data_IF_661895438775
#
_entry.id   IF_661895438775
#
_cell.length_a   1.000
_cell.length_b   1.000
_cell.length_c   1.000
_cell.angle_alpha   90.00
_cell.angle_beta   90.00
_cell.angle_gamma   90.00
#
_symmetry.space_group_name_H-M   'P 1'
#
loop_
_entity.id
_entity.type
_entity.pdbx_description
1 polymer ?
#
# COMPACT_ATOMS: atom_id res chain seq x y z
N UNK A 1 22.28 -8.04 -29.10
CA UNK A 1 22.77 -8.05 -27.77
C UNK A 1 23.10 -6.43 -27.97
N UNK A 2 22.85 -5.62 -27.56
CA UNK A 2 23.05 -4.65 -27.49
C UNK A 2 23.61 -3.94 -26.18
N UNK A 3 25.42 -3.67 -26.29
CA UNK A 3 25.49 -3.72 -25.24
C UNK A 3 25.69 -1.76 -24.12
N UNK A 4 24.45 -1.69 -23.48
CA UNK A 4 25.13 -0.81 -22.62
C UNK A 4 26.21 -0.38 -21.80
N UNK A 5 26.74 0.89 -22.82
CA UNK A 5 27.93 1.04 -22.57
C UNK A 5 28.34 2.40 -21.69
N UNK A 6 27.28 2.30 -20.16
CA UNK A 6 27.51 3.60 -19.19
C UNK A 6 28.80 4.45 -19.21
N UNK A 7 29.01 5.47 -18.80
CA UNK A 7 30.14 6.15 -18.66
C UNK A 7 31.25 5.35 -17.54
N UNK A 8 32.82 5.34 -17.79
CA UNK A 8 33.56 4.81 -16.96
C UNK A 8 33.47 5.77 -15.54
N UNK A 9 33.35 4.97 -14.77
CA UNK A 9 33.02 6.32 -13.15
C UNK A 9 33.10 4.92 -12.10
N UNK A 10 33.74 4.43 -11.48
CA UNK A 10 34.23 3.90 -10.19
C UNK A 10 33.43 2.39 -10.37
N UNK A 11 34.48 1.49 -10.22
CA UNK A 11 34.11 0.00 -10.14
C UNK A 11 32.79 -0.10 -8.98
N UNK A 12 31.64 -0.82 -9.45
CA UNK A 12 31.02 -0.98 -8.67
C UNK A 12 31.35 -2.10 -6.79
N UNK A 13 32.54 -2.42 -6.75
CA UNK A 13 33.10 -3.76 -6.06
C UNK A 13 33.46 -3.57 -5.04
N UNK A 14 33.39 -2.21 -4.25
CA UNK A 14 33.97 -1.69 -3.05
C UNK A 14 32.70 -2.28 -1.78
N UNK A 15 33.02 -3.18 -0.89
CA UNK A 15 32.41 -4.08 -0.40
C UNK A 15 31.54 -2.87 0.70
N UNK A 16 32.60 -1.86 1.18
CA UNK A 16 32.12 -1.19 2.33
C UNK A 16 31.43 -0.15 1.52
N UNK A 17 31.70 0.40 0.68
CA UNK A 17 30.43 1.18 -0.23
C UNK A 17 29.12 0.76 -0.31
N UNK A 18 28.88 -0.68 -0.64
CA UNK A 18 27.76 -1.25 -0.81
C UNK A 18 27.14 -1.36 0.09
N UNK A 19 27.86 -2.27 1.57
CA UNK A 19 27.39 -2.10 2.68
C UNK A 19 26.75 -0.85 3.19
N UNK A 20 27.61 0.37 3.14
CA UNK A 20 26.93 1.39 3.65
C UNK A 20 25.81 1.67 3.02
N UNK A 21 25.75 1.75 1.89
CA UNK A 21 24.63 2.21 1.04
C UNK A 21 23.29 1.37 1.46
N UNK A 22 23.33 -0.29 1.30
CA UNK A 22 22.70 -1.15 2.23
C UNK A 22 21.99 -0.98 3.46
N UNK A 23 22.91 -0.57 4.71
CA UNK A 23 22.62 -0.15 5.85
C UNK A 23 21.54 1.22 5.87
N UNK A 24 21.80 2.49 5.08
CA UNK A 24 21.21 3.58 4.90
C UNK A 24 20.03 3.31 4.26
N UNK A 25 19.87 2.79 2.87
CA UNK A 25 18.59 2.41 2.13
C UNK A 25 17.25 1.54 2.96
N UNK A 26 18.28 0.37 3.78
CA UNK A 26 17.36 -0.40 4.25
C UNK A 26 17.80 -0.51 5.77
N UNK A 27 17.28 0.36 6.56
CA UNK A 27 17.75 0.42 8.08
C UNK A 27 16.81 -0.74 8.41
N UNK A 28 17.14 -1.29 9.63
CA UNK A 28 16.78 -2.33 10.33
C UNK A 28 16.00 -2.19 11.29
N UNK A 29 14.75 -1.48 11.15
CA UNK A 29 13.09 -1.37 11.90
C UNK A 29 13.08 -2.73 13.14
N UNK A 30 13.07 -2.34 13.94
CA UNK A 30 12.40 -2.92 15.28
C UNK A 30 10.75 -3.41 14.42
N UNK A 31 10.83 -4.58 14.41
CA UNK A 31 9.33 -5.04 14.11
C UNK A 31 8.31 -4.42 15.47
N UNK A 32 7.54 -3.64 14.78
CA UNK A 32 6.08 -3.04 15.31
C UNK A 32 5.63 -4.25 15.50
N UNK A 33 5.44 -4.64 16.96
CA UNK A 33 4.61 -5.46 17.94
C UNK A 33 3.50 -4.69 17.72
N UNK A 34 2.49 -5.10 16.84
CA UNK A 34 1.08 -4.44 16.89
C UNK A 34 0.73 -5.90 17.61
N UNK A 35 0.01 -5.53 18.78
CA UNK A 35 -0.54 -6.27 20.07
C UNK A 35 -1.99 -6.89 18.98
N UNK A 36 -2.26 -7.72 17.98
CA UNK A 36 -3.52 -8.21 17.48
C UNK A 36 -4.45 -8.18 18.81
N UNK A 37 -5.80 -8.14 19.23
CA UNK A 37 -6.49 -8.93 19.77
C UNK A 37 -6.41 -10.72 19.54
N UNK A 38 -6.49 -11.48 20.48
CA UNK A 38 -6.86 -13.08 20.23
C UNK A 38 -7.97 -13.31 19.72
N UNK A 39 -7.57 -13.72 18.10
CA UNK A 39 -8.65 -13.80 17.32
C UNK A 39 -9.50 -14.86 17.95
N UNK A 40 -10.77 -14.59 17.77
CA UNK A 40 -11.87 -15.27 18.06
C UNK A 40 -12.96 -15.96 17.28
N UNK A 41 -12.67 -15.22 16.04
CA UNK A 41 -13.53 -15.58 14.59
C UNK A 41 -13.26 -17.07 14.48
N UNK A 42 -13.97 -18.15 13.95
CA UNK A 42 -12.96 -18.83 12.51
C UNK A 42 -12.99 -18.03 11.69
N UNK A 43 -12.38 -17.02 10.84
CA UNK A 43 -12.43 -16.50 9.80
C UNK A 43 -12.54 -17.79 8.95
N UNK A 44 -13.76 -17.83 7.98
CA UNK A 44 -13.47 -18.10 6.96
C UNK A 44 -12.87 -17.58 5.74
N UNK A 45 -11.92 -17.81 5.08
CA UNK A 45 -11.22 -17.95 4.20
C UNK A 45 -11.74 -18.56 3.20
N UNK A 46 -11.98 -17.45 1.80
CA UNK A 46 -12.23 -17.68 0.45
C UNK A 46 -11.68 -18.95 -0.43
N UNK A 47 -11.64 -19.71 -0.93
CA UNK A 47 -10.70 -20.59 -1.71
C UNK A 47 -10.35 -19.60 -2.50
N UNK A 48 -9.03 -19.82 -3.26
CA UNK A 48 -8.66 -18.92 -4.04
C UNK A 48 -9.11 -19.80 -5.14
N UNK A 49 -9.82 -18.81 -6.07
CA UNK A 49 -10.75 -18.97 -7.13
C UNK A 49 -9.62 -19.10 -8.63
N UNK A 50 -10.00 -19.91 -9.54
CA UNK A 50 -9.17 -20.00 -10.87
C UNK A 50 -8.87 -18.40 -11.62
N UNK A 51 -9.89 -17.68 -11.52
CA UNK A 51 -10.30 -16.49 -12.21
C UNK A 51 -9.16 -15.29 -11.20
N UNK A 52 -8.99 -15.39 -10.24
CA UNK A 52 -7.70 -14.97 -8.90
C UNK A 52 -6.58 -14.95 -9.58
N UNK A 53 -6.48 -16.02 -9.65
CA UNK A 53 -5.00 -16.98 -9.94
C UNK A 53 -4.79 -16.51 -11.56
N UNK A 54 -5.44 -16.39 -12.62
CA UNK A 54 -5.48 -16.63 -13.68
C UNK A 54 -4.94 -14.78 -13.86
N UNK A 55 -5.83 -13.90 -13.01
CA UNK A 55 -5.39 -12.60 -13.09
C UNK A 55 -4.15 -11.94 -12.72
N UNK A 56 -3.95 -12.79 -11.48
CA UNK A 56 -2.55 -12.75 -10.99
C UNK A 56 -1.07 -12.99 -11.76
N UNK A 57 -1.68 -14.07 -12.87
CA UNK A 57 -0.53 -14.34 -13.88
C UNK A 57 -0.83 -13.58 -15.38
N UNK A 58 -1.68 -12.58 -15.30
CA UNK A 58 -1.15 -11.66 -16.75
C UNK A 58 -1.03 -10.17 -16.20
N UNK A 59 -0.86 -10.19 -14.56
CA UNK A 59 -0.32 -8.47 -14.36
C UNK A 59 1.70 -9.32 -14.24
N UNK A 60 1.76 -10.30 -14.79
CA UNK A 60 3.68 -10.50 -14.47
C UNK A 60 3.64 -10.35 -15.88
N UNK A 61 5.21 -9.34 -16.33
CA UNK A 61 5.08 -9.66 -17.82
C UNK A 61 6.25 -10.75 -18.15
N UNK A 62 6.62 -11.00 -18.97
CA UNK A 62 7.24 -12.63 -19.36
C UNK A 62 8.73 -12.25 -19.44
N UNK A 63 9.24 -11.02 -19.69
CA UNK A 63 10.59 -11.02 -19.92
C UNK A 63 11.16 -10.11 -18.69
N UNK A 64 10.66 -10.18 -17.50
CA UNK A 64 11.08 -9.59 -16.30
C UNK A 64 12.22 -10.44 -15.98
N UNK A 65 13.02 -9.52 -15.23
CA UNK A 65 14.47 -11.05 -14.68
C UNK A 65 13.69 -11.00 -13.29
N UNK A 66 14.20 -12.58 -13.14
CA UNK A 66 14.04 -13.55 -11.90
C UNK A 66 14.02 -13.11 -10.85
N UNK A 67 13.32 -13.90 -9.67
CA UNK A 67 13.51 -13.43 -8.03
C UNK A 67 14.70 -14.46 -7.80
N UNK A 68 15.78 -14.36 -6.77
CA UNK A 68 16.76 -15.07 -6.06
C UNK A 68 16.63 -16.53 -6.69
N UNK A 69 15.58 -17.00 -7.26
CA UNK A 69 14.97 -18.87 -7.38
C UNK A 69 15.56 -18.72 -9.17
N UNK A 70 16.19 -18.00 -9.16
CA UNK A 70 16.49 -17.89 -10.73
C UNK A 70 15.02 -18.37 -12.01
N UNK A 71 14.06 -18.65 -11.30
CA UNK A 71 13.18 -19.05 -12.40
C UNK A 71 12.22 -18.44 -13.26
N UNK A 72 12.13 -18.27 -14.28
CA UNK A 72 11.74 -17.45 -15.33
C UNK A 72 10.23 -17.01 -15.48
N UNK A 73 9.38 -15.68 -15.39
CA UNK A 73 7.94 -15.88 -15.10
C UNK A 73 7.58 -16.64 -16.77
N UNK A 74 7.76 -16.31 -17.18
CA UNK A 74 7.34 -17.37 -18.58
C UNK A 74 7.01 -19.21 -18.50
N UNK A 75 8.56 -19.59 -17.52
CA UNK A 75 8.32 -20.66 -17.00
C UNK A 75 7.04 -20.82 -15.52
N UNK A 76 6.92 -19.89 -15.58
CA UNK A 76 6.17 -19.80 -14.07
C UNK A 76 4.83 -19.82 -14.61
N UNK A 77 4.35 -19.00 -15.99
CA UNK A 77 2.85 -19.05 -16.58
C UNK A 77 2.81 -20.49 -16.82
N UNK A 78 3.95 -20.97 -17.58
CA UNK A 78 3.39 -22.27 -18.54
C UNK A 78 2.83 -23.68 -17.17
N UNK A 79 3.75 -23.61 -16.07
CA UNK A 79 3.56 -24.41 -15.14
C UNK A 79 2.29 -24.29 -14.37
N UNK A 80 1.82 -22.20 -13.71
CA UNK A 80 0.26 -22.44 -13.61
C UNK A 80 -0.49 -23.03 -14.45
N UNK A 81 -0.18 -22.51 -15.75
CA UNK A 81 -1.44 -22.46 -16.81
C UNK A 81 -1.42 -24.51 -17.25
N UNK A 82 -0.81 -24.96 -16.60
CA UNK A 82 -0.17 -26.34 -16.69
C UNK A 82 -1.31 -27.23 -15.36
N UNK A 83 -0.56 -26.65 -13.96
CA UNK A 83 -0.56 -27.54 -12.69
C UNK A 83 -1.68 -26.52 -12.01
N UNK A 84 -2.75 -25.30 -12.67
CA UNK A 84 -3.40 -24.73 -11.60
C UNK A 84 -3.87 -24.94 -10.24
N UNK A 85 -4.43 -26.48 -10.46
CA UNK A 85 -5.10 -27.01 -9.15
C UNK A 85 -3.57 -27.01 -8.03
N UNK A 86 -2.41 -27.15 -8.38
CA UNK A 86 -1.59 -27.46 -7.47
C UNK A 86 -1.18 -26.59 -7.02
N UNK A 87 -0.95 -25.09 -7.77
CA UNK A 87 -0.46 -23.87 -7.13
C UNK A 87 -1.94 -23.06 -6.17
N UNK A 88 -2.92 -23.30 -6.69
CA UNK A 88 -4.16 -22.73 -6.05
C UNK A 88 -4.20 -23.56 -4.64
N UNK A 89 -3.90 -24.92 -4.59
CA UNK A 89 -4.03 -25.74 -3.08
C UNK A 89 -2.71 -24.94 -2.27
N UNK A 90 -1.74 -24.94 -3.17
CA UNK A 90 -0.42 -24.50 -2.43
C UNK A 90 -0.74 -22.63 -1.66
N UNK A 91 -1.21 -22.13 -2.46
CA UNK A 91 -1.80 -20.89 -2.08
C UNK A 91 -2.68 -20.89 -1.24
N UNK A 92 -3.93 -21.24 -1.02
CA UNK A 92 -4.59 -21.96 0.13
C UNK A 92 -4.20 -22.12 1.13
N UNK A 93 -3.40 -22.72 1.32
CA UNK A 93 -2.74 -23.27 2.57
C UNK A 93 -1.82 -22.65 3.19
N UNK A 94 -1.62 -21.45 2.63
CA UNK A 94 -0.31 -20.23 2.76
C UNK A 94 -1.39 -19.53 3.62
N UNK A 95 -3.08 -19.01 3.02
CA UNK A 95 -3.64 -18.53 3.27
C UNK A 95 -4.42 -18.92 4.67
N UNK A 96 -4.65 -20.15 4.91
CA UNK A 96 -4.84 -20.89 6.28
C UNK A 96 -4.17 -21.04 7.16
N UNK A 97 -3.10 -21.26 6.76
CA UNK A 97 -1.94 -20.87 7.97
C UNK A 97 -1.72 -20.26 8.26
N UNK A 98 -2.11 -18.83 7.78
CA UNK A 98 -1.09 -17.45 7.61
C UNK A 98 0.19 -17.45 7.48
N UNK A 99 0.67 -18.32 6.94
CA UNK A 99 2.05 -18.31 6.59
C UNK A 99 2.70 -17.62 5.27
N UNK A 100 3.43 -16.99 5.07
CA UNK A 100 3.96 -16.54 3.97
C UNK A 100 5.55 -17.05 4.00
N UNK A 101 5.83 -17.61 2.99
CA UNK A 101 7.10 -18.73 3.14
C UNK A 101 8.48 -17.36 3.26
N UNK A 102 9.36 -17.67 3.95
CA UNK A 102 10.35 -16.94 4.55
C UNK A 102 11.44 -17.04 2.59
N UNK A 103 11.66 -17.72 1.95
CA UNK A 103 12.54 -17.70 0.50
C UNK A 103 11.82 -16.37 -0.29
N UNK A 104 10.13 -16.29 -0.04
CA UNK A 104 9.50 -15.27 -0.73
C UNK A 104 9.91 -13.84 -0.23
N UNK A 105 10.25 -13.41 1.12
CA UNK A 105 10.82 -12.70 1.34
C UNK A 105 11.70 -12.04 1.46
N UNK A 106 12.57 -12.92 0.81
CA UNK A 106 13.87 -12.51 0.39
C UNK A 106 14.17 -11.87 -1.43
N UNK A 107 14.65 -11.08 -1.12
CA UNK A 107 14.95 -10.20 -2.35
C UNK A 107 16.69 -10.10 -3.02
N UNK A 108 16.82 -10.42 -4.08
CA UNK A 108 17.83 -10.05 -4.89
C UNK A 108 17.81 -8.32 -5.15
N UNK A 109 18.92 -7.78 -4.60
CA UNK A 109 18.71 -6.10 -4.28
C UNK A 109 20.07 -6.10 -5.50
N UNK A 110 19.39 -5.05 -6.38
CA UNK A 110 20.54 -4.19 -7.69
C UNK A 110 20.58 -2.97 -7.32
N UNK A 111 21.51 -2.27 -6.69
CA UNK A 111 21.83 -0.69 -6.69
C UNK A 111 22.54 -0.11 -8.00
N UNK A 112 21.47 0.82 -8.66
CA UNK A 112 21.51 1.56 -9.98
C UNK A 112 21.87 2.63 -9.62
N UNK A 113 23.46 3.52 -10.07
CA UNK A 113 23.69 4.65 -9.65
C UNK A 113 22.76 5.45 -10.61
N UNK A 114 21.77 6.37 -9.61
CA UNK A 114 21.52 7.82 -10.71
C UNK A 114 22.56 8.41 -12.12
N UNK A 115 22.44 9.06 -12.64
CA UNK A 115 23.06 9.57 -13.60
C UNK A 115 23.68 10.64 -13.04
N UNK A 116 24.81 11.10 -12.82
CA UNK A 116 25.68 12.44 -12.45
C UNK A 116 25.57 12.49 -11.16
N UNK A 117 25.58 11.61 -10.50
CA UNK A 117 25.57 11.79 -8.78
C UNK A 117 26.68 10.52 -8.54
N UNK A 118 26.99 11.49 -7.39
CA UNK A 118 28.54 10.52 -6.72
C UNK A 118 28.59 9.09 -6.31
N UNK A 119 28.92 8.41 -6.76
CA UNK A 119 29.31 6.85 -6.09
C UNK A 119 29.23 6.53 -4.77
N UNK A 120 29.88 7.55 -4.20
CA UNK A 120 29.81 7.45 -2.03
C UNK A 120 28.66 7.54 -1.63
N UNK A 121 27.73 8.27 -1.78
CA UNK A 121 26.94 8.62 -1.56
C UNK A 121 25.31 7.64 -1.66
N UNK A 122 24.84 7.35 -0.46
CA UNK A 122 24.42 6.61 -0.64
C UNK A 122 22.58 6.16 -1.33
N UNK A 123 21.59 7.48 -0.80
CA UNK A 123 20.75 8.47 -1.61
C UNK A 123 20.96 8.67 -3.06
N UNK A 124 22.69 8.18 -3.76
CA UNK A 124 22.84 8.15 -5.53
C UNK A 124 22.24 7.03 -6.32
N UNK A 125 21.65 5.85 -5.08
CA UNK A 125 21.22 4.91 -5.90
C UNK A 125 19.90 4.58 -6.25
N UNK A 126 19.52 3.49 -6.88
CA UNK A 126 17.96 3.23 -7.21
C UNK A 126 18.48 1.99 -6.64
N UNK A 127 17.66 1.96 -5.46
CA UNK A 127 17.27 0.24 -5.44
C UNK A 127 16.60 -0.65 -5.80
N UNK A 128 16.73 -1.06 -6.77
CA UNK A 128 15.84 -2.16 -7.15
C UNK A 128 15.90 -4.10 -6.52
N UNK A 129 14.76 -3.74 -6.15
CA UNK A 129 14.42 -5.24 -4.80
C UNK A 129 13.72 -6.11 -6.20
N UNK A 130 13.98 -7.51 -6.51
CA UNK A 130 13.81 -8.62 -7.33
C UNK A 130 13.21 -9.64 -6.45
N UNK A 131 12.13 -9.76 -5.82
CA UNK A 131 11.15 -11.01 -5.33
C UNK A 131 11.05 -11.98 -6.06
N UNK A 132 11.17 -12.96 -5.62
CA UNK A 132 10.37 -14.87 -6.35
C UNK A 132 8.95 -14.40 -6.94
N UNK A 133 9.10 -14.41 -8.21
CA UNK A 133 7.46 -14.22 -8.68
C UNK A 133 6.26 -15.50 -8.72
N UNK A 134 6.38 -16.31 -7.97
CA UNK A 134 5.55 -16.98 -6.98
C UNK A 134 4.72 -16.21 -5.79
N UNK A 135 5.41 -15.80 -5.47
CA UNK A 135 5.80 -14.75 -4.00
C UNK A 135 4.26 -13.86 -4.51
N UNK A 136 5.12 -13.05 -5.54
CA UNK A 136 4.01 -11.92 -6.34
C UNK A 136 2.54 -12.18 -6.66
N UNK A 137 2.85 -13.85 -7.02
CA UNK A 137 1.02 -13.90 -7.45
C UNK A 137 0.36 -14.03 -6.56
N UNK A 138 0.57 -14.28 -4.96
CA UNK A 138 0.26 -14.95 -3.84
C UNK A 138 0.11 -13.49 -3.23
N UNK A 139 0.65 -12.30 -3.06
CA UNK A 139 0.14 -11.15 -2.62
C UNK A 139 -0.76 -10.37 -3.28
N UNK A 140 -0.88 -10.49 -4.88
CA UNK A 140 -1.53 -9.61 -5.77
C UNK A 140 -3.01 -10.73 -5.41
N UNK A 141 -2.95 -11.59 -5.40
CA UNK A 141 -4.69 -12.07 -4.61
C UNK A 141 -4.59 -11.21 -3.78
N UNK A 142 -3.94 -11.58 -2.49
CA UNK A 142 -4.39 -10.61 -1.10
C UNK A 142 -4.76 -9.32 -1.70
N UNK A 143 -3.82 -8.60 -2.38
CA UNK A 143 -4.51 -7.26 -2.55
C UNK A 143 -5.63 -7.32 -3.24
N UNK A 144 -5.91 -7.95 -4.37
CA UNK A 144 -7.31 -7.91 -4.97
C UNK A 144 -8.37 -8.11 -4.14
N UNK A 145 -7.84 -9.46 -3.00
CA UNK A 145 -9.33 -9.48 -2.58
C UNK A 145 -9.34 -8.29 -1.09
N UNK A 146 -8.31 -7.62 -0.93
CA UNK A 146 -8.46 -6.27 0.06
C UNK A 146 -8.80 -5.12 -0.74
N UNK A 147 -8.66 -4.62 -1.73
CA UNK A 147 -9.08 -3.98 -2.86
C UNK A 147 -10.75 -4.42 -2.76
N UNK A 148 -10.95 -5.37 -3.37
CA UNK A 148 -12.56 -5.94 -3.18
C UNK A 148 -13.23 -5.74 -1.87
N UNK A 149 -12.64 -5.65 -0.67
CA UNK A 149 -12.93 -5.70 0.09
C UNK A 149 -13.55 -4.33 0.60
N UNK A 150 -12.48 -3.07 0.34
CA UNK A 150 -12.04 -1.83 0.88
C UNK A 150 -13.45 -1.16 -0.20
N UNK A 151 -13.59 -1.49 -1.74
CA UNK A 151 -14.09 -0.75 -2.61
C UNK A 151 -15.67 -1.40 -2.68
N UNK A 152 -16.06 -2.46 -2.11
CA UNK A 152 -16.97 -3.42 -2.18
C UNK A 152 -18.40 -2.99 -1.75
N UNK A 153 -19.65 -2.84 -2.07
CA UNK A 153 -20.85 -2.47 -0.92
C UNK A 153 -21.02 -2.69 -0.13
N UNK A 154 -20.14 -2.95 1.10
CA UNK A 154 -19.84 -3.55 2.65
C UNK A 154 -18.48 -3.19 2.74
N UNK A 155 -18.03 -2.77 1.81
CA UNK A 155 -16.34 -2.20 2.21
C UNK A 155 -16.33 -1.06 3.11
N UNK A 156 -14.96 -0.95 3.67
CA UNK A 156 -15.25 0.47 4.65
C UNK A 156 -15.76 1.93 3.47
N UNK A 157 -15.70 1.95 2.73
CA UNK A 157 -16.12 2.76 1.50
C UNK A 157 -17.76 2.95 1.31
N UNK A 158 -18.42 2.39 1.71
CA UNK A 158 -19.84 1.92 1.75
C UNK A 158 -20.59 3.16 2.54
N UNK A 159 -20.35 4.04 1.78
CA UNK A 159 -20.16 5.44 2.02
C UNK A 159 -21.57 6.33 1.95
N UNK A 160 -23.11 5.86 2.68
CA UNK A 160 -24.02 6.62 3.15
C UNK A 160 -23.78 7.08 4.33
N UNK A 161 -24.08 8.49 4.54
CA UNK A 161 -23.96 9.17 5.35
C UNK A 161 -25.02 9.03 6.50
N UNK A 162 -25.24 8.43 7.55
CA UNK A 162 -25.76 7.24 8.57
C UNK A 162 -27.05 9.11 8.75
N UNK A 163 -26.67 10.21 8.76
CA UNK A 163 -27.64 11.53 8.75
C UNK A 163 -28.25 11.98 7.46
N UNK A 164 -27.50 11.66 6.27
CA UNK A 164 -27.74 12.65 5.20
C UNK A 164 -28.69 11.95 3.69
N UNK A 165 -28.83 11.00 4.22
CA UNK A 165 -29.49 10.06 3.24
C UNK A 165 -30.06 10.70 2.43
N UNK A 166 -30.08 10.28 0.81
CA UNK A 166 -29.07 9.49 0.37
C UNK A 166 -27.71 10.20 0.00
N UNK A 167 -27.05 11.14 0.68
CA UNK A 167 -25.68 11.49 0.49
C UNK A 167 -24.14 10.56 0.62
N UNK A 168 -23.61 10.63 -0.07
CA UNK A 168 -22.72 9.99 0.02
C UNK A 168 -21.74 10.58 1.31
N UNK A 169 -20.86 9.92 2.42
CA UNK A 169 -19.76 10.02 3.32
C UNK A 169 -18.81 10.49 3.06
N UNK A 170 -18.53 10.90 1.83
CA UNK A 170 -17.14 10.98 1.38
C UNK A 170 -16.57 12.40 2.12
N UNK A 171 -15.48 12.87 1.84
CA UNK A 171 -14.46 13.85 2.70
C UNK A 171 -15.01 15.14 2.16
N UNK A 172 -15.66 15.28 0.75
CA UNK A 172 -16.29 16.75 0.98
C UNK A 172 -17.48 16.68 1.57
N UNK A 173 -18.74 15.78 1.61
CA UNK A 173 -19.67 16.06 2.16
C UNK A 173 -19.16 16.20 3.86
N UNK A 174 -18.61 15.07 4.19
CA UNK A 174 -18.16 14.99 5.83
C UNK A 174 -18.12 16.62 6.38
N UNK A 175 -16.64 17.44 5.30
CA UNK A 175 -16.04 18.20 5.78
C UNK A 175 -16.88 19.47 5.05
N UNK A 176 -17.93 19.79 4.39
CA UNK A 176 -18.30 20.94 4.05
C UNK A 176 -19.95 20.86 3.75
N UNK A 177 -20.67 19.50 4.24
CA UNK A 177 -21.97 19.67 3.98
C UNK A 177 -22.67 18.57 5.18
N UNK A 178 -22.12 18.04 5.23
CA UNK A 178 -23.01 17.17 6.62
C UNK A 178 -22.99 17.91 8.30
N UNK A 179 -24.62 17.94 8.83
CA UNK A 179 -24.63 18.13 9.81
C UNK A 179 -23.97 17.98 10.98
N UNK A 180 -23.55 16.30 11.09
CA UNK A 180 -22.79 16.17 11.91
C UNK A 180 -21.62 16.62 12.53
N UNK A 181 -20.96 17.10 11.09
CA UNK A 181 -19.90 18.11 11.58
C UNK A 181 -19.69 19.96 12.20
N UNK A 182 -21.24 20.11 11.81
CA UNK A 182 -21.43 21.64 11.71
C UNK A 182 -20.71 22.38 13.32
N UNK A 183 -20.86 21.79 14.04
CA UNK A 183 -19.84 22.72 15.51
C UNK A 183 -18.34 22.87 15.34
N UNK A 184 -17.81 21.41 14.49
CA UNK A 184 -16.63 21.43 14.27
C UNK A 184 -16.16 22.69 13.00
N UNK A 185 -17.23 22.56 12.29
CA UNK A 185 -16.73 23.81 11.06
C UNK A 185 -16.91 25.00 11.67
N UNK A 186 -17.76 25.24 13.41
CA UNK A 186 -18.03 26.69 13.24
C UNK A 186 -16.48 27.70 13.62
N UNK A 187 -15.03 26.92 13.84
CA UNK A 187 -14.26 27.48 14.06
C UNK A 187 -13.52 27.81 12.33
N UNK A 188 -13.65 27.52 11.81
CA UNK A 188 -13.43 27.27 10.43
C UNK A 188 -13.63 28.59 9.52
N UNK A 189 -15.24 28.58 9.84
CA UNK A 189 -15.95 29.70 8.75
C UNK A 189 -15.94 31.09 9.71
N UNK A 190 -15.31 31.20 11.68
CA UNK A 190 -15.03 31.84 11.94
C UNK A 190 -13.92 32.84 11.61
N UNK A 191 -12.81 31.66 11.17
CA UNK A 191 -11.55 32.51 11.13
C UNK A 191 -11.46 32.66 9.46
N UNK A 192 -12.65 31.97 8.37
CA UNK A 192 -12.51 32.45 7.08
C UNK A 192 -13.02 33.25 6.61
N UNK A 193 -14.19 34.38 7.89
CA UNK A 193 -15.43 35.15 7.86
C UNK A 193 -16.53 35.04 6.86
N UNK A 194 -16.84 33.41 6.58
CA UNK A 194 -17.78 33.21 5.94
C UNK A 194 -17.78 31.58 6.10
N UNK A 195 -19.01 30.87 5.02
CA UNK A 195 -18.68 29.76 4.70
C UNK A 195 -17.72 29.35 3.89
N UNK A 196 -16.32 28.07 4.17
CA UNK A 196 -15.38 27.84 3.15
C UNK A 196 -15.96 26.78 2.15
N UNK A 197 -15.88 26.85 0.69
CA UNK A 197 -15.64 25.98 0.00
C UNK A 197 -14.88 25.25 -0.54
N UNK A 198 -15.22 23.88 -1.32
CA UNK A 198 -14.09 22.93 -2.01
C UNK A 198 -12.72 23.68 -2.42
N UNK A 199 -12.88 24.34 -3.28
CA UNK A 199 -12.33 25.36 -3.77
C UNK A 199 -11.67 26.35 -3.29
N UNK A 200 -11.86 26.63 -2.26
CA UNK A 200 -11.06 27.92 -1.42
C UNK A 200 -10.55 27.49 -0.17
N UNK A 201 -11.11 26.10 0.59
CA UNK A 201 -10.32 26.04 1.49
C UNK A 201 -8.99 25.53 1.41
N UNK A 202 -8.25 25.32 0.60
CA UNK A 202 -6.78 24.73 0.45
C UNK A 202 -6.09 26.41 0.48
N UNK A 203 -6.61 27.11 -0.06
CA UNK A 203 -6.00 28.73 -0.39
C UNK A 203 -6.36 29.24 1.13
N UNK A 204 -7.42 29.22 2.18
CA UNK A 204 -7.72 29.34 3.09
C UNK A 204 -6.49 28.64 4.50
N UNK A 205 -6.25 27.20 4.10
CA UNK A 205 -5.73 26.41 4.60
C UNK A 205 -4.22 27.02 5.18
N UNK A 206 -3.41 27.29 3.60
CA UNK A 206 -2.29 27.83 3.46
C UNK A 206 -2.07 29.38 3.83
N UNK A 207 -3.39 30.50 4.29
CA UNK A 207 -2.89 32.17 4.14
C UNK A 207 -1.81 32.07 5.43
N UNK A 208 -2.32 31.18 6.92
CA UNK A 208 -1.48 31.27 7.84
C UNK A 208 -1.33 30.18 8.66
N UNK A 209 -0.63 30.36 9.57
CA UNK A 209 -0.58 29.41 10.33
C UNK A 209 -1.56 28.68 11.61
N UNK A 210 -2.47 29.55 11.80
CA UNK A 210 -3.56 29.65 12.79
C UNK A 210 -4.59 28.88 11.85
N UNK A 211 -4.17 28.94 10.70
CA UNK A 211 -5.75 28.84 9.40
C UNK A 211 -5.70 27.15 8.99
N UNK A 212 -3.87 26.77 9.05
CA UNK A 212 -3.42 25.45 9.29
C UNK A 212 -3.50 24.38 10.78
N UNK A 213 -3.50 24.95 11.92
CA UNK A 213 -3.70 24.71 13.23
C UNK A 213 -5.08 24.31 13.24
N UNK A 214 -6.04 25.31 12.50
CA UNK A 214 -7.54 25.03 13.01
C UNK A 214 -8.22 24.13 12.23
N UNK A 215 -7.52 24.10 10.56
CA UNK A 215 -7.97 23.22 10.26
C UNK A 215 -7.50 21.36 10.58
N UNK A 216 -5.98 21.77 11.19
CA UNK A 216 -5.64 20.36 11.53
C UNK A 216 -6.28 19.89 12.68
N UNK A 217 -6.85 20.71 13.79
CA UNK A 217 -8.03 20.65 14.64
C UNK A 217 -9.07 19.92 14.61
N UNK A 218 -9.56 20.24 13.44
CA UNK A 218 -10.93 20.19 12.69
C UNK A 218 -11.01 18.43 12.53
N UNK A 219 -10.07 18.27 11.33
CA UNK A 219 -9.47 17.29 10.41
C UNK A 219 -9.69 16.14 11.97
N UNK A 220 -8.71 16.30 12.75
CA UNK A 220 -8.11 15.68 13.69
C UNK A 220 -9.37 15.00 14.56
N UNK A 221 -10.44 16.31 15.04
CA UNK A 221 -11.91 15.71 15.90
C UNK A 221 -12.96 14.74 14.98
N UNK A 222 -12.80 15.37 13.17
CA UNK A 222 -13.53 14.63 12.57
C UNK A 222 -13.80 13.34 12.52
N UNK A 223 -12.02 12.96 12.13
CA UNK A 223 -11.82 11.46 12.44
C UNK A 223 -11.54 10.84 13.02
N UNK A 224 -11.41 11.34 15.11
CA UNK A 224 -12.16 10.97 15.75
C UNK A 224 -13.35 10.17 15.92
N UNK A 225 -14.33 11.10 15.38
CA UNK A 225 -15.48 11.04 15.62
C UNK A 225 -15.98 10.00 14.57
N UNK A 226 -15.63 10.06 13.49
CA UNK A 226 -16.04 8.83 12.63
C UNK A 226 -15.32 7.39 13.21
N UNK A 227 -13.76 7.69 13.99
CA UNK A 227 -13.35 6.00 14.11
C UNK A 227 -14.31 5.55 15.51
N UNK A 228 -14.81 6.56 16.30
CA UNK A 228 -15.41 6.07 17.15
C UNK A 228 -17.19 5.51 17.30
N UNK A 229 -17.67 6.15 15.79
CA UNK A 229 -18.79 5.65 15.49
C UNK A 229 -19.05 4.45 14.54
N UNK A 230 -17.60 4.64 13.79
CA UNK A 230 -17.70 3.13 13.31
C UNK A 230 -17.52 1.74 13.97
N UNK A 231 -16.83 2.44 15.63
CA UNK A 231 -16.56 1.25 16.34
C UNK A 231 -17.56 0.68 16.77
N UNK A 232 -19.00 2.01 16.66
CA UNK A 232 -20.12 1.43 17.41
C UNK A 232 -21.09 0.67 16.77
N UNK A 233 -20.81 0.73 15.33
CA UNK A 233 -21.30 -0.01 14.17
C UNK A 233 -21.10 -1.27 14.07
N UNK A 234 -19.69 -1.44 14.55
CA UNK A 234 -19.17 -3.51 14.73
C UNK A 234 -19.25 -3.51 15.84
N UNK A 235 -20.31 -2.96 16.90
CA UNK A 235 -20.34 -4.01 18.11
C UNK A 235 -21.88 -4.24 18.23
#
# INVERSE_FOLDING_TARGET
MSCLKGPRGVSPGEPELVRRAVSTLFPRVTTLRISLPARTYEEWIPEVSVRELRGACRTVRDQAAPGPDGFPNLALKAAVGTRMDVFRRVFMAFLREGCFPARWKRQRLVLMLKPSKPAFEPSSYWPLCMLDTAGKLLERIIADRLEAFTDGPAGLASSSCPTCHPAVEDVEHVIFHCPRFTVEREELYCLANGPLEPETFVGFMLENERNLEATSSFASSVMTRLRSEEKARRR
#
